data_IF_048111361629
#
_entry.id   IF_048111361629
#
_cell.length_a   1.000
_cell.length_b   1.000
_cell.length_c   1.000
_cell.angle_alpha   90.00
_cell.angle_beta   90.00
_cell.angle_gamma   90.00
#
_symmetry.space_group_name_H-M   'P 1'
#
loop_
_entity.id
_entity.type
_entity.pdbx_description
1 polymer ?
#
# COMPACT_ATOMS: atom_id res chain seq x y z
N UNK A 1 8.86 6.00 -21.57
CA UNK A 1 7.51 7.22 -20.80
C UNK A 1 5.91 6.11 -21.71
N UNK A 2 5.36 5.44 -21.64
CA UNK A 2 4.03 4.96 -21.93
C UNK A 2 2.92 6.03 -21.32
N UNK A 3 2.49 6.91 -20.39
CA UNK A 3 1.83 7.46 -19.91
C UNK A 3 1.20 6.50 -18.56
N UNK A 4 1.45 5.40 -18.03
CA UNK A 4 0.86 4.50 -17.38
C UNK A 4 0.82 5.05 -15.88
N UNK A 5 1.57 6.18 -15.60
CA UNK A 5 1.78 6.00 -13.92
C UNK A 5 1.62 8.27 -14.11
N UNK A 6 1.32 8.49 -12.65
CA UNK A 6 0.97 9.62 -12.73
C UNK A 6 1.66 10.34 -10.66
N UNK A 7 2.26 11.35 -11.07
CA UNK A 7 2.87 12.20 -9.49
C UNK A 7 1.86 13.70 -9.95
N UNK A 8 1.64 14.03 -8.78
CA UNK A 8 1.24 14.81 -7.90
C UNK A 8 1.73 15.71 -7.24
N UNK A 9 1.82 17.05 -7.30
CA UNK A 9 2.75 18.07 -6.67
C UNK A 9 1.39 19.14 -6.09
N UNK A 10 1.67 19.26 -4.57
CA UNK A 10 0.69 20.12 -3.82
C UNK A 10 1.24 21.14 -3.07
N UNK A 11 1.11 22.29 -3.06
CA UNK A 11 1.69 23.01 -2.29
C UNK A 11 1.63 23.32 -0.69
N UNK A 12 3.00 23.55 -0.13
CA UNK A 12 3.67 22.90 1.27
C UNK A 12 4.63 23.96 1.52
N UNK A 13 3.45 24.66 2.57
CA UNK A 13 4.18 25.94 3.13
C UNK A 13 4.36 26.88 1.85
N UNK A 14 5.74 27.58 1.91
CA UNK A 14 6.16 27.97 1.05
C UNK A 14 7.08 27.43 -0.51
N UNK A 15 6.21 26.10 0.23
CA UNK A 15 7.26 25.31 -1.21
C UNK A 15 6.11 23.93 -1.87
N UNK A 16 6.80 23.06 -2.03
CA UNK A 16 5.74 21.87 -3.41
C UNK A 16 6.17 20.36 -2.35
N UNK A 17 5.41 19.35 -2.00
CA UNK A 17 5.53 18.37 -1.56
C UNK A 17 4.68 17.64 -2.66
N UNK A 18 5.58 16.55 -3.25
CA UNK A 18 4.80 14.87 -3.85
C UNK A 18 4.17 14.55 -2.93
N UNK A 19 2.61 14.35 -3.43
CA UNK A 19 2.14 12.95 -2.75
C UNK A 19 2.61 11.74 -2.83
N UNK A 20 2.98 10.91 -2.24
CA UNK A 20 2.67 9.35 -2.42
C UNK A 20 2.10 8.64 -3.29
N UNK A 21 2.36 7.56 -4.05
CA UNK A 21 1.05 6.63 -4.85
C UNK A 21 0.29 6.37 -3.56
N UNK A 22 0.23 6.09 -2.31
CA UNK A 22 -0.92 5.83 -1.50
C UNK A 22 -1.81 6.92 -0.80
N UNK A 23 -1.18 8.03 -1.02
CA UNK A 23 -2.17 9.15 -0.67
C UNK A 23 -2.96 9.42 -2.20
N UNK A 24 -2.54 9.56 -3.27
CA UNK A 24 -3.16 9.38 -4.71
C UNK A 24 -3.65 8.74 -4.98
N UNK A 25 -3.85 7.14 -4.50
CA UNK A 25 -4.93 6.46 -4.35
C UNK A 25 -5.96 6.76 -3.00
N UNK A 26 -5.83 7.23 -1.90
CA UNK A 26 -7.00 7.40 -1.61
C UNK A 26 -7.35 9.06 -1.44
N UNK A 27 -6.59 9.56 -1.82
CA UNK A 27 -7.91 10.85 -2.56
C UNK A 27 -8.66 10.34 -3.71
N UNK A 28 -8.29 9.70 -4.24
CA UNK A 28 -8.98 9.65 -5.50
C UNK A 28 -9.99 8.16 -5.48
N UNK A 29 -9.79 7.71 -4.54
CA UNK A 29 -11.14 6.12 -4.08
C UNK A 29 -11.79 6.93 -3.33
N UNK A 30 -11.43 8.07 -2.47
CA UNK A 30 -12.30 9.34 -1.91
C UNK A 30 -13.75 9.90 -2.37
N UNK A 31 -13.05 10.22 -3.70
CA UNK A 31 -13.86 11.11 -4.63
C UNK A 31 -14.46 10.02 -5.88
N UNK A 32 -13.59 8.81 -6.03
CA UNK A 32 -14.71 8.29 -6.88
C UNK A 32 -16.02 7.04 -6.31
N UNK A 33 -16.13 6.94 -4.94
CA UNK A 33 -16.73 6.29 -4.18
C UNK A 33 -17.71 7.17 -3.61
N UNK A 34 -17.65 7.92 -3.43
CA UNK A 34 -18.69 9.60 -2.98
C UNK A 34 -19.55 9.93 -4.31
N UNK A 35 -18.64 9.93 -4.98
CA UNK A 35 -20.01 10.19 -6.24
C UNK A 35 -20.75 8.73 -6.94
N UNK A 36 -20.46 7.77 -6.51
CA UNK A 36 -20.58 6.82 -7.36
C UNK A 36 -21.48 6.39 -8.69
N UNK A 37 -20.57 7.21 -9.81
CA UNK A 37 -20.94 7.08 -10.88
C UNK A 37 -20.69 6.02 -11.88
N UNK A 38 -19.34 5.65 -11.67
CA UNK A 38 -18.58 4.90 -12.02
C UNK A 38 -19.42 2.90 -11.74
N UNK A 39 -19.84 2.90 -10.64
CA UNK A 39 -20.59 1.80 -10.00
C UNK A 39 -21.58 1.28 -11.07
N UNK A 40 -22.09 2.47 -12.01
CA UNK A 40 -23.53 1.95 -12.53
C UNK A 40 -24.42 0.96 -12.34
N UNK A 41 -25.13 1.33 -11.02
CA UNK A 41 -25.51 0.09 -10.32
C UNK A 41 -25.61 -1.02 -9.88
N UNK A 42 -23.85 -1.09 -9.93
CA UNK A 42 -23.25 -2.52 -9.30
C UNK A 42 -22.50 -2.62 -8.32
N UNK A 43 -22.57 -3.59 -7.33
CA UNK A 43 -21.25 -3.20 -5.90
C UNK A 43 -20.35 -2.70 -6.33
N UNK A 44 -19.85 -1.13 -6.16
CA UNK A 44 -18.22 -0.57 -6.44
C UNK A 44 -17.29 -1.68 -5.32
N UNK A 45 -16.25 -2.08 -5.98
CA UNK A 45 -15.09 -2.40 -5.56
C UNK A 45 -13.70 -1.68 -5.94
N UNK A 46 -13.05 -1.69 -4.56
CA UNK A 46 -11.31 -0.59 -4.61
C UNK A 46 -10.46 -1.48 -4.54
N UNK A 47 -9.13 -1.68 -5.26
CA UNK A 47 -8.59 -2.62 -4.94
C UNK A 47 -6.76 -2.39 -5.13
N UNK A 48 -6.20 -2.56 -4.25
CA UNK A 48 -4.52 -2.54 -4.30
C UNK A 48 -3.83 -3.41 -3.95
N UNK A 49 -2.28 -3.49 -3.77
CA UNK A 49 -1.39 -4.36 -3.80
C UNK A 49 -1.28 -4.66 -2.09
N UNK A 50 -0.37 -6.05 -2.42
CA UNK A 50 -0.35 -6.29 -0.02
C UNK A 50 1.04 -5.18 0.30
N UNK A 51 1.57 -4.28 -0.13
CA UNK A 51 2.65 -3.65 -0.26
C UNK A 51 2.18 -2.21 0.26
N UNK A 52 0.74 -1.70 -0.34
CA UNK A 52 0.33 -0.43 -0.70
C UNK A 52 -0.11 -0.30 1.02
N UNK A 53 -0.79 0.75 1.42
CA UNK A 53 -1.23 1.60 2.45
C UNK A 53 -3.16 0.82 2.65
N UNK A 54 -3.40 0.68 4.08
CA UNK A 54 -4.28 0.13 4.65
C UNK A 54 -5.30 0.99 4.50
N UNK A 55 -4.85 1.81 4.30
CA UNK A 55 -6.11 3.37 4.50
C UNK A 55 -7.11 3.44 3.34
N UNK A 56 -7.06 2.62 2.45
CA UNK A 56 -7.54 2.15 1.40
C UNK A 56 -8.72 0.91 1.65
N UNK A 57 -8.22 0.03 2.21
CA UNK A 57 -9.54 -0.79 3.34
C UNK A 57 -10.70 -0.31 3.94
N UNK A 58 -10.10 1.08 4.58
CA UNK A 58 -10.80 2.01 5.65
C UNK A 58 -11.94 2.70 4.83
N UNK A 59 -11.56 3.01 4.10
CA UNK A 59 -12.18 4.18 2.75
C UNK A 59 -13.44 3.12 1.85
N UNK A 60 -13.07 2.11 1.63
CA UNK A 60 -14.21 1.21 1.20
C UNK A 60 -15.13 0.77 2.16
N UNK A 61 -14.93 0.40 3.50
CA UNK A 61 -15.64 0.55 4.66
C UNK A 61 -16.53 1.65 4.64
N UNK A 62 -15.94 2.95 4.72
CA UNK A 62 -16.82 3.73 4.95
C UNK A 62 -17.70 4.03 3.78
N UNK A 63 -17.54 3.55 2.97
CA UNK A 63 -17.96 4.53 1.21
C UNK A 63 -19.37 2.65 0.89
N UNK A 64 -19.21 1.89 2.06
CA UNK A 64 -20.00 0.97 2.20
C UNK A 64 -19.60 -0.78 0.33
N UNK A 65 -18.02 -0.32 0.26
CA UNK A 65 -17.84 -0.54 -1.18
C UNK A 65 -17.11 -2.27 -0.48
N UNK A 66 -17.03 -2.75 -1.32
CA UNK A 66 -15.30 -3.64 -1.34
C UNK A 66 -14.62 -3.48 -1.64
N UNK A 67 -13.62 -4.40 -1.24
CA UNK A 67 -11.68 -3.90 -1.06
C UNK A 67 -11.35 -5.62 -1.55
N UNK A 68 -10.33 -5.24 -2.03
CA UNK A 68 -9.61 -6.19 -2.68
C UNK A 68 -8.09 -6.10 -2.67
N UNK A 69 -7.19 -6.97 -1.75
CA UNK A 69 -6.06 -6.88 -1.64
C UNK A 69 -4.99 -7.91 -2.68
N UNK A 70 -4.56 -7.50 -3.63
CA UNK A 70 -3.93 -8.41 -4.51
C UNK A 70 -2.32 -8.22 -4.33
N UNK A 71 -1.48 -9.47 -5.06
CA UNK A 71 0.22 -9.21 -4.53
C UNK A 71 0.30 -8.23 -5.74
N UNK A 72 1.87 -7.97 -5.52
CA UNK A 72 2.58 -6.68 -6.40
C UNK A 72 2.79 -6.97 -8.51
N UNK A 73 1.80 -6.32 -8.85
CA UNK A 73 1.80 -5.93 -10.38
C UNK A 73 0.67 -5.76 -10.74
N UNK A 74 0.13 -5.10 -11.51
CA UNK A 74 -0.76 -4.61 -11.71
C UNK A 74 -2.11 -5.61 -12.41
N UNK A 75 -1.24 -6.51 -13.23
CA UNK A 75 -1.82 -7.56 -13.90
C UNK A 75 -2.69 -8.66 -12.71
N UNK A 76 -2.53 -8.59 -11.80
CA UNK A 76 -3.41 -9.09 -10.34
C UNK A 76 -4.59 -8.43 -10.46
N UNK A 77 -4.36 -6.78 -9.91
CA UNK A 77 -5.52 -5.89 -9.99
C UNK A 77 -6.42 -6.48 -11.17
N UNK A 78 -5.87 -6.20 -12.32
CA UNK A 78 -6.51 -6.34 -13.70
C UNK A 78 -7.39 -7.43 -13.80
N UNK A 79 -6.34 -8.48 -13.24
CA UNK A 79 -7.49 -10.18 -13.10
C UNK A 79 -8.65 -9.94 -11.82
N UNK A 80 -8.28 -9.77 -11.25
CA UNK A 80 -9.49 -9.41 -9.94
C UNK A 80 -10.38 -8.49 -9.99
N UNK A 81 -10.10 -7.31 -11.20
CA UNK A 81 -11.35 -6.67 -11.76
C UNK A 81 -12.52 -7.55 -12.43
N UNK A 82 -11.33 -8.27 -13.40
CA UNK A 82 -12.36 -9.63 -14.12
C UNK A 82 -13.43 -10.23 -13.51
N UNK A 83 -12.74 -11.27 -12.60
CA UNK A 83 -13.41 -11.62 -11.12
C UNK A 83 -14.52 -10.93 -10.69
N UNK A 84 -14.76 -10.08 -10.41
CA UNK A 84 -15.93 -9.41 -9.94
C UNK A 84 -16.38 -9.00 -10.43
N UNK A 85 -16.54 -8.92 -12.16
CA UNK A 85 -17.50 -8.16 -13.37
C UNK A 85 -18.37 -9.89 -13.38
N UNK A 86 -17.96 -10.87 -13.46
CA UNK A 86 -18.48 -12.10 -13.23
C UNK A 86 -19.28 -12.07 -12.39
N UNK A 87 -18.88 -11.76 -10.92
CA UNK A 87 -20.01 -11.87 -9.82
C UNK A 87 -20.71 -10.62 -9.66
N UNK A 88 -21.01 -9.98 -10.69
CA UNK A 88 -21.81 -8.60 -10.68
C UNK A 88 -21.79 -7.47 -9.83
N UNK A 89 -20.13 -7.51 -9.26
CA UNK A 89 -18.93 -6.31 -8.83
C UNK A 89 -18.59 -5.44 -10.02
N UNK A 90 -18.04 -4.07 -9.26
CA UNK A 90 -16.87 -3.51 -11.15
C UNK A 90 -15.84 -2.92 -9.60
N UNK A 91 -15.02 -2.62 -10.44
CA UNK A 91 -13.46 -2.43 -9.47
C UNK A 91 -13.75 -0.65 -10.21
N UNK A 92 -14.15 -0.12 -9.38
CA UNK A 92 -14.28 1.40 -9.84
C UNK A 92 -12.93 1.95 -9.45
N UNK A 93 -11.95 1.63 -8.96
CA UNK A 93 -10.61 2.12 -8.71
C UNK A 93 -9.74 1.32 -8.13
N UNK A 94 -8.34 0.83 -9.08
CA UNK A 94 -7.23 0.50 -8.44
C UNK A 94 -6.04 0.93 -8.41
N UNK A 95 -5.11 0.98 -7.37
CA UNK A 95 -3.70 1.38 -7.37
C UNK A 95 -2.72 0.38 -6.89
N UNK A 96 -1.56 1.32 -7.53
CA UNK A 96 -0.15 0.72 -6.54
C UNK A 96 0.47 1.48 -5.69
N UNK A 97 1.49 1.36 -4.81
CA UNK A 97 1.57 2.67 -4.35
C UNK A 97 3.09 3.36 -5.39
N UNK A 98 3.87 2.76 -6.26
CA UNK A 98 4.44 2.76 -7.46
C UNK A 98 3.97 4.28 -8.00
N UNK A 99 2.82 4.65 -7.72
CA UNK A 99 1.98 5.55 -8.77
C UNK A 99 1.39 4.61 -10.13
N UNK A 100 1.12 4.07 -10.04
CA UNK A 100 -0.36 3.40 -11.11
C UNK A 100 -1.68 2.89 -10.89
N UNK A 101 -2.16 3.44 -11.47
CA UNK A 101 -3.43 4.20 -10.84
C UNK A 101 -4.35 3.38 -11.82
N UNK A 102 -5.42 2.72 -12.00
CA UNK A 102 -6.92 2.66 -12.87
C UNK A 102 -7.80 3.48 -12.20
N UNK A 103 -8.60 3.53 -13.24
CA UNK A 103 -9.82 4.34 -12.74
C UNK A 103 -10.95 3.53 -13.82
N UNK A 104 -11.87 3.15 -12.96
CA UNK A 104 -13.29 2.89 -14.34
C UNK A 104 -12.78 1.52 -14.94
N UNK A 105 -13.23 1.46 -16.00
CA UNK A 105 -13.29 0.27 -17.01
C UNK A 105 -12.67 0.16 -17.83
N UNK A 106 -12.54 1.22 -18.63
CA UNK A 106 -11.64 1.99 -20.03
C UNK A 106 -10.56 1.07 -19.92
N UNK A 107 -9.83 1.35 -19.33
CA UNK A 107 -8.80 0.47 -19.74
C UNK A 107 -8.35 -0.27 -18.68
N UNK A 108 -7.66 -1.78 -18.76
CA UNK A 108 -7.35 -2.86 -17.82
C UNK A 108 -6.17 -3.01 -17.38
N UNK A 109 -5.37 -1.75 -17.53
CA UNK A 109 -3.92 -1.66 -16.63
C UNK A 109 -4.12 0.20 -15.98
N UNK A 110 -3.20 -0.20 -15.62
CA UNK A 110 -2.38 1.29 -15.04
C UNK A 110 -2.90 2.20 -16.18
N UNK A 111 -3.59 3.56 -15.35
CA UNK A 111 -4.05 4.91 -17.01
C UNK A 111 -3.32 5.68 -15.98
N UNK A 112 -2.30 6.13 -16.13
CA UNK A 112 -2.05 7.99 -15.64
C UNK A 112 -2.76 8.62 -16.29
N UNK A 113 -3.43 8.85 -17.62
CA UNK A 113 -4.22 9.83 -18.51
C UNK A 113 -5.63 10.31 -17.53
N UNK A 114 -6.72 8.89 -17.62
CA UNK A 114 -7.58 9.01 -16.98
C UNK A 114 -7.65 9.39 -15.21
N UNK A 115 -6.37 9.07 -14.80
CA UNK A 115 -5.87 9.45 -13.34
C UNK A 115 -5.66 10.97 -12.62
N UNK A 116 -5.23 11.58 -14.05
CA UNK A 116 -4.41 13.00 -13.98
C UNK A 116 -5.82 13.77 -14.20
N UNK A 117 -6.67 13.21 -15.21
CA UNK A 117 -7.67 13.94 -15.63
C UNK A 117 -8.82 13.88 -14.37
N UNK A 118 -9.66 12.79 -13.99
CA UNK A 118 -9.83 12.71 -12.36
C UNK A 118 -9.17 13.60 -11.45
N UNK A 119 -8.05 13.28 -11.52
CA UNK A 119 -7.37 14.00 -10.14
C UNK A 119 -6.88 16.03 -10.40
N UNK A 120 -7.29 15.74 -11.51
CA UNK A 120 -7.97 17.47 -12.07
C UNK A 120 -8.63 17.87 -11.59
N UNK A 121 -10.24 16.96 -11.86
CA UNK A 121 -10.92 17.51 -11.79
C UNK A 121 -11.85 17.19 -10.39
N UNK A 122 -10.69 16.86 -9.76
CA UNK A 122 -11.30 16.49 -7.95
C UNK A 122 -10.61 18.01 -7.42
N UNK A 123 -9.48 18.42 -8.13
CA UNK A 123 -8.74 19.08 -7.53
C UNK A 123 -9.50 20.66 -7.79
N UNK A 124 -9.54 20.42 -9.17
CA UNK A 124 -10.56 21.67 -9.80
C UNK A 124 -11.71 22.27 -8.56
N UNK A 125 -12.77 21.11 -8.38
CA UNK A 125 -14.13 20.86 -7.35
C UNK A 125 -13.52 21.25 -6.04
N UNK A 126 -12.92 21.05 -5.50
CA UNK A 126 -12.19 21.44 -4.08
C UNK A 126 -12.16 22.54 -4.07
N UNK A 127 -10.91 23.53 -5.23
CA UNK A 127 -10.89 24.25 -4.95
C UNK A 127 -11.62 25.69 -5.25
N UNK A 128 -12.76 25.20 -5.96
CA UNK A 128 -14.86 26.01 -6.37
C UNK A 128 -15.25 25.96 -4.62
N UNK A 129 -15.07 25.05 -3.93
CA UNK A 129 -15.70 25.36 -2.49
C UNK A 129 -13.91 25.70 -1.48
N UNK A 130 -13.00 26.14 -1.75
CA UNK A 130 -12.34 26.94 -1.20
C UNK A 130 -10.93 26.03 -0.36
N UNK A 131 -11.08 24.83 -0.57
CA UNK A 131 -10.50 23.08 -0.46
C UNK A 131 -9.12 22.89 -1.28
N UNK A 132 -8.61 22.49 -0.83
CA UNK A 132 -7.03 21.77 -1.16
C UNK A 132 -7.33 20.01 -1.58
N UNK A 133 -6.20 19.36 -2.29
CA UNK A 133 -6.34 18.17 -2.19
C UNK A 133 -5.34 18.08 -0.50
N UNK A 134 -4.81 18.47 0.01
CA UNK A 134 -4.26 18.60 1.32
C UNK A 134 -5.73 18.60 2.65
N UNK A 135 -6.55 19.46 2.64
CA UNK A 135 -7.84 19.10 3.18
C UNK A 135 -8.41 18.37 3.01
N UNK A 136 -8.51 17.41 2.16
CA UNK A 136 -9.15 15.96 1.74
C UNK A 136 -8.36 15.27 2.69
N UNK A 137 -6.88 15.27 2.61
CA UNK A 137 -6.07 14.20 3.12
C UNK A 137 -5.92 14.12 4.70
N UNK A 138 -6.29 15.36 5.37
CA UNK A 138 -6.52 15.93 6.09
C UNK A 138 -7.79 15.23 7.13
N UNK A 139 -8.30 15.46 6.45
CA UNK A 139 -10.15 14.67 6.47
C UNK A 139 -10.09 13.31 6.29
N UNK A 140 -9.26 12.74 5.84
CA UNK A 140 -8.83 11.34 5.90
C UNK A 140 -8.32 10.87 7.05
N UNK A 141 -7.46 11.44 7.48
CA UNK A 141 -6.45 11.65 8.66
C UNK A 141 -7.27 11.73 9.41
N UNK A 142 -8.71 12.87 9.96
CA UNK A 142 -9.31 12.59 11.01
C UNK A 142 -10.43 11.47 11.32
N UNK A 143 -10.38 11.04 10.17
CA UNK A 143 -11.67 9.58 9.86
C UNK A 143 -11.44 8.40 9.91
N UNK A 144 -9.96 8.23 9.26
CA UNK A 144 -9.45 6.68 9.63
C UNK A 144 -8.05 6.14 10.26
N UNK A 145 -7.22 8.07 10.89
CA UNK A 145 -5.60 7.98 11.54
C UNK A 145 -5.20 8.27 10.28
N UNK A 146 -3.67 9.02 10.76
CA UNK A 146 -2.73 9.24 9.43
C UNK A 146 -2.01 8.23 9.38
N UNK A 147 -1.98 7.49 7.84
CA UNK A 147 -1.59 6.29 7.57
C UNK A 147 -0.26 6.61 7.00
N UNK A 148 0.69 5.89 7.15
CA UNK A 148 2.30 6.93 6.31
C UNK A 148 3.33 5.41 6.09
N UNK A 149 3.11 4.81 4.83
CA UNK A 149 3.89 4.21 4.43
C UNK A 149 5.28 4.96 4.09
N UNK A 150 6.06 3.82 4.29
CA UNK A 150 7.90 3.95 3.39
C UNK A 150 8.32 2.86 2.60
N UNK A 151 8.81 2.48 1.92
CA UNK A 151 9.75 1.99 0.94
C UNK A 151 11.34 2.49 1.55
N UNK A 152 12.20 1.04 1.51
CA UNK A 152 13.25 1.07 1.22
C UNK A 152 13.73 -0.51 0.36
N UNK A 153 15.08 0.55 -0.61
CA UNK A 153 15.49 -0.78 -0.89
C UNK A 153 17.35 -1.10 -0.53
N UNK A 154 17.11 -2.05 -0.34
CA UNK A 154 19.04 -2.58 0.21
C UNK A 154 19.51 -3.56 -1.43
N UNK A 155 20.38 -3.01 -1.83
CA UNK A 155 21.06 -4.16 -2.74
C UNK A 155 22.05 -5.00 -1.85
N UNK A 156 22.23 -6.21 -2.24
CA UNK A 156 22.80 -7.13 -1.73
C UNK A 156 24.34 -7.13 -2.50
N UNK A 157 25.51 -6.62 -1.57
CA UNK A 157 26.92 -6.54 -2.08
C UNK A 157 27.38 -7.87 -2.50
N UNK A 158 27.80 -8.01 -3.20
CA UNK A 158 28.73 -9.55 -4.08
C UNK A 158 27.49 -10.23 -4.62
N UNK A 159 26.61 -9.59 -4.65
CA UNK A 159 25.54 -10.60 -6.05
C UNK A 159 25.45 -9.46 -7.34
N UNK A 160 25.75 -10.35 -8.43
CA UNK A 160 25.24 -10.17 -9.83
C UNK A 160 24.01 -10.52 -10.31
N UNK A 161 23.67 -9.63 -11.17
CA UNK A 161 22.23 -9.87 -11.70
C UNK A 161 21.83 -11.26 -12.14
N UNK A 162 21.25 -12.43 -11.29
CA UNK A 162 21.12 -13.89 -12.03
C UNK A 162 22.16 -14.62 -11.39
N UNK A 163 23.22 -14.39 -10.52
CA UNK A 163 24.11 -15.32 -10.17
C UNK A 163 23.46 -15.94 -8.69
N UNK A 164 23.78 -17.10 -8.68
CA UNK A 164 23.46 -18.17 -7.44
C UNK A 164 23.51 -17.54 -6.32
N UNK A 165 24.83 -16.83 -5.95
CA UNK A 165 24.89 -16.16 -4.69
C UNK A 165 23.80 -15.17 -4.30
N UNK A 166 22.99 -14.31 -5.34
CA UNK A 166 22.13 -13.40 -5.02
C UNK A 166 20.89 -14.41 -4.25
N UNK A 167 20.37 -15.47 -5.00
CA UNK A 167 19.74 -15.93 -4.53
C UNK A 167 19.84 -16.91 -2.80
N UNK A 168 21.10 -16.52 -2.55
CA UNK A 168 20.92 -17.28 -1.46
C UNK A 168 21.03 -16.30 -0.73
N UNK A 169 21.59 -15.17 -0.92
CA UNK A 169 21.79 -14.10 -0.15
C UNK A 169 19.92 -13.23 0.84
N UNK A 170 19.41 -13.23 -0.86
CA UNK A 170 17.80 -13.28 -0.54
C UNK A 170 17.34 -14.22 0.52
N UNK A 171 17.62 -15.19 0.19
CA UNK A 171 16.60 -16.74 1.22
C UNK A 171 17.77 -16.19 2.50
N UNK A 172 18.67 -16.23 2.67
CA UNK A 172 19.05 -16.23 3.94
C UNK A 172 18.53 -15.22 4.57
N UNK A 173 18.20 -13.82 4.23
CA UNK A 173 17.37 -12.77 4.79
C UNK A 173 16.23 -13.19 5.33
N UNK A 174 15.23 -13.99 4.23
CA UNK A 174 13.87 -13.91 4.56
C UNK A 174 14.33 -15.55 5.72
N UNK A 175 14.95 -16.04 5.46
CA UNK A 175 15.41 -17.75 6.48
C UNK A 175 15.47 -17.01 8.01
N UNK A 176 16.15 -15.96 8.16
CA UNK A 176 16.76 -15.22 9.65
C UNK A 176 15.79 -14.36 9.73
N UNK A 177 14.69 -14.01 8.92
CA UNK A 177 13.41 -13.19 9.73
C UNK A 177 12.40 -14.68 10.05
N UNK A 178 12.43 -15.31 9.28
CA UNK A 178 10.87 -17.10 9.42
C UNK A 178 11.99 -17.29 10.90
N UNK A 179 13.19 -17.45 11.21
CA UNK A 179 14.03 -18.18 12.23
C UNK A 179 13.62 -17.83 13.73
N UNK A 180 13.77 -15.79 13.26
CA UNK A 180 13.48 -15.55 14.71
C UNK A 180 12.32 -13.72 14.36
N UNK A 181 11.32 -14.38 13.87
CA UNK A 181 10.36 -12.93 13.95
C UNK A 181 10.59 -12.02 15.13
N UNK A 182 10.00 -10.92 14.83
CA UNK A 182 10.00 -10.22 15.38
C UNK A 182 9.26 -9.88 16.30
N UNK A 183 8.82 -10.32 17.29
CA UNK A 183 7.79 -9.82 18.55
C UNK A 183 6.86 -8.73 18.92
N UNK A 184 7.75 -7.27 18.14
CA UNK A 184 6.84 -6.00 18.49
C UNK A 184 7.77 -5.02 17.20
N UNK A 185 6.81 -4.60 17.29
CA UNK A 185 7.25 -3.11 15.85
C UNK A 185 7.05 -1.98 17.05
N UNK A 186 8.00 -1.50 17.38
CA UNK A 186 8.20 -0.57 17.95
C UNK A 186 7.26 -0.86 19.76
N UNK A 187 6.60 -0.45 20.22
CA UNK A 187 6.28 -0.56 21.68
C UNK A 187 4.86 -1.43 21.23
N UNK A 188 4.57 -1.46 19.93
CA UNK A 188 3.21 -2.83 19.56
C UNK A 188 3.58 -4.34 19.88
N UNK A 189 2.95 -5.01 20.09
CA UNK A 189 3.11 -6.45 20.34
C UNK A 189 2.42 -6.62 18.65
N UNK A 190 3.51 -7.66 18.06
CA UNK A 190 3.00 -8.72 16.58
C UNK A 190 1.92 -9.52 16.69
N UNK A 191 0.89 -9.16 16.40
CA UNK A 191 -0.27 -10.01 16.63
C UNK A 191 -0.37 -11.09 15.34
N UNK A 192 0.58 -10.80 14.28
CA UNK A 192 0.12 -11.36 13.06
C UNK A 192 1.23 -11.61 11.80
N UNK A 193 1.72 -13.00 11.80
CA UNK A 193 2.86 -13.12 10.60
C UNK A 193 2.29 -13.91 9.46
N UNK A 194 2.42 -13.60 8.37
CA UNK A 194 2.07 -13.59 7.53
C UNK A 194 3.11 -14.22 6.67
N UNK A 195 3.37 -15.58 6.11
CA UNK A 195 4.65 -16.16 5.37
C UNK A 195 3.57 -16.38 3.86
N UNK A 196 3.95 -15.22 2.66
CA UNK A 196 3.23 -15.90 1.40
C UNK A 196 4.02 -16.87 0.87
N UNK A 197 5.09 -17.16 0.99
CA UNK A 197 5.73 -18.46 0.33
C UNK A 197 5.25 -19.46 0.74
N UNK A 198 5.04 -20.08 2.08
CA UNK A 198 4.41 -20.71 2.78
C UNK A 198 3.09 -20.95 2.67
N UNK A 199 2.37 -19.69 2.30
CA UNK A 199 0.63 -19.72 1.83
C UNK A 199 0.05 -19.67 3.41
N UNK A 200 0.43 -19.45 4.34
CA UNK A 200 0.41 -19.29 5.50
C UNK A 200 0.27 -17.67 6.44
N UNK A 201 -0.63 -17.43 7.33
CA UNK A 201 -0.58 -16.82 8.17
C UNK A 201 -0.69 -17.28 9.57
N UNK A 202 -0.06 -16.58 10.67
CA UNK A 202 0.03 -17.13 11.73
C UNK A 202 -0.67 -16.17 13.07
N UNK A 203 -1.58 -16.02 13.79
CA UNK A 203 -1.62 -15.15 14.93
C UNK A 203 -0.99 -15.47 16.34
N UNK A 204 -1.59 -14.31 16.72
CA UNK A 204 -0.50 -14.19 17.86
C UNK A 204 -0.74 -15.58 19.36
N UNK A 205 -1.85 -16.21 18.92
CA UNK A 205 -2.72 -17.45 19.70
C UNK A 205 -1.82 -18.50 19.15
N UNK A 206 -1.15 -18.53 18.13
CA UNK A 206 -0.91 -19.74 17.46
C UNK A 206 -1.56 -20.30 16.22
N UNK A 207 -2.73 -19.73 16.33
CA UNK A 207 -3.67 -20.23 15.67
C UNK A 207 -3.23 -20.01 13.69
N UNK A 208 -3.18 -20.71 12.75
CA UNK A 208 -2.80 -20.68 11.41
C UNK A 208 -4.24 -20.72 10.50
N UNK A 209 -4.22 -19.96 9.52
CA UNK A 209 -5.03 -19.73 8.72
C UNK A 209 -4.18 -19.76 7.43
N UNK A 210 -5.19 -20.51 6.01
CA UNK A 210 -4.31 -20.47 4.85
C UNK A 210 -4.55 -18.90 4.04
N UNK A 211 -3.28 -18.38 3.27
CA UNK A 211 -3.01 -17.16 2.26
C UNK A 211 -4.07 -17.60 1.49
N UNK A 212 -5.41 -16.48 0.92
CA UNK A 212 -6.03 -17.05 -0.18
C UNK A 212 -5.43 -15.57 -1.75
N UNK A 213 -3.68 -16.72 -1.41
CA UNK A 213 -3.12 -15.77 -2.19
C UNK A 213 -1.84 -16.88 -3.33
N UNK A 214 -1.65 -16.35 -4.21
CA UNK A 214 -0.40 -17.40 -4.83
C UNK A 214 0.91 -17.51 -4.15
N UNK A 215 1.44 -18.35 -3.94
CA UNK A 215 2.92 -18.36 -3.20
C UNK A 215 4.08 -17.04 -4.35
N UNK A 216 4.77 -16.15 -3.05
CA UNK A 216 5.27 -15.34 -3.41
C UNK A 216 6.34 -14.74 -2.07
N UNK A 217 7.55 -14.92 -2.45
CA UNK A 217 8.38 -14.39 -1.41
C UNK A 217 8.47 -13.24 -0.72
N UNK A 218 7.56 -13.27 0.03
CA UNK A 218 6.88 -11.92 1.03
C UNK A 218 6.68 -12.77 2.48
N UNK A 219 7.13 -11.92 3.69
CA UNK A 219 6.83 -11.56 4.82
C UNK A 219 6.37 -10.27 5.15
N UNK A 220 5.49 -10.68 5.74
CA UNK A 220 4.33 -9.56 6.42
C UNK A 220 4.57 -9.75 8.17
N UNK A 221 4.41 -9.11 8.92
CA UNK A 221 4.08 -8.70 10.30
C UNK A 221 3.60 -7.48 10.93
N UNK A 222 2.13 -7.71 11.16
CA UNK A 222 1.30 -6.64 11.46
C UNK A 222 1.25 -6.74 13.27
N UNK A 223 1.33 -5.33 13.88
CA UNK A 223 1.06 -5.60 15.28
C UNK A 223 -0.46 -4.84 15.77
N UNK A 224 -0.44 -5.01 17.19
CA UNK A 224 -1.85 -4.92 17.57
C UNK A 224 -2.36 -3.15 17.56
N UNK A 225 -1.52 -2.25 16.97
CA UNK A 225 -1.59 -1.12 16.90
C UNK A 225 -1.95 -0.67 15.09
N UNK A 226 -2.17 -1.91 14.53
CA UNK A 226 -2.26 -1.66 13.21
C UNK A 226 -0.41 -1.66 12.22
N UNK A 227 0.48 -1.16 13.23
CA UNK A 227 1.99 -0.93 12.61
C UNK A 227 2.11 -2.36 11.72
N UNK A 228 2.90 -1.98 10.73
CA UNK A 228 3.10 -3.27 9.70
C UNK A 228 4.93 -3.23 9.47
N UNK A 229 4.96 -4.28 8.73
CA UNK A 229 6.51 -3.86 7.95
C UNK A 229 6.60 -5.39 7.08
N UNK A 230 7.05 -5.09 6.12
CA UNK A 230 7.31 -6.53 4.71
C UNK A 230 8.52 -6.21 4.17
N UNK A 231 8.70 -7.50 3.66
CA UNK A 231 9.85 -7.61 3.26
C UNK A 231 9.91 -8.40 1.81
N UNK A 232 10.48 -7.89 0.85
CA UNK A 232 10.54 -9.41 -0.40
C UNK A 232 11.36 -8.76 -1.30
N UNK A 233 11.64 -9.86 -2.15
CA UNK A 233 13.26 -9.72 -3.05
C UNK A 233 11.89 -8.94 -3.93
N UNK A 234 13.25 -8.37 -4.92
CA UNK A 234 12.84 -7.63 -6.26
C UNK A 234 12.74 -8.68 -7.42
N UNK A 235 11.84 -8.43 -8.32
CA UNK A 235 12.02 -9.52 -9.36
C UNK A 235 13.23 -9.35 -10.48
N UNK A 236 13.37 -8.26 -10.48
CA UNK A 236 14.51 -7.44 -11.83
C UNK A 236 15.78 -7.20 -11.24
N UNK A 237 16.19 -7.06 -9.68
CA UNK A 237 17.38 -6.74 -9.40
C UNK A 237 17.78 -7.66 -8.20
N UNK A 238 19.40 -7.68 -7.61
CA UNK A 238 19.48 -8.18 -6.39
C UNK A 238 19.50 -7.41 -5.24
N UNK A 239 18.40 -7.08 -5.48
CA UNK A 239 17.76 -6.02 -3.78
C UNK A 239 16.53 -6.59 -2.90
N UNK A 240 16.71 -6.67 -1.51
CA UNK A 240 15.36 -6.78 -0.92
C UNK A 240 14.96 -5.04 -0.77
N UNK A 241 13.73 -5.72 -1.12
CA UNK A 241 12.50 -4.24 -0.55
C UNK A 241 11.54 -4.35 0.83
N UNK A 242 11.69 -3.14 2.04
CA UNK A 242 11.11 -3.55 2.77
C UNK A 242 10.26 -2.13 2.66
N UNK A 243 9.08 -2.65 2.95
CA UNK A 243 8.07 -1.73 3.83
C UNK A 243 7.68 -1.83 4.65
N UNK A 244 6.92 -0.40 4.98
CA UNK A 244 6.61 -0.35 6.72
C UNK A 244 5.07 1.03 6.31
N UNK A 245 4.44 0.68 7.62
CA UNK A 245 3.35 1.54 7.75
C UNK A 245 3.05 1.51 8.57
N UNK A 246 2.65 2.85 9.72
CA UNK A 246 2.27 3.23 10.63
C UNK A 246 0.97 3.93 11.02
N UNK A 247 0.24 3.84 12.02
CA UNK A 247 -1.11 4.50 11.65
C UNK A 247 -1.10 5.30 13.15
N UNK A 248 -1.51 6.60 12.93
CA UNK A 248 -1.76 7.27 14.49
C UNK A 248 -2.83 8.58 14.02
N UNK A 249 -3.70 8.22 15.07
CA UNK A 249 -4.88 8.69 15.60
C UNK A 249 -5.04 10.21 16.30
N UNK A 250 -5.45 11.51 16.02
CA UNK A 250 -5.34 12.58 16.68
C UNK A 250 -6.24 13.66 15.84
N UNK A 251 -6.69 14.62 16.72
CA UNK A 251 -7.29 15.58 16.29
C UNK A 251 -6.49 16.53 15.27
N UNK A 252 -5.32 17.11 15.86
CA UNK A 252 -4.39 17.22 14.64
C UNK A 252 -3.71 16.44 13.38
N UNK A 253 -4.19 16.76 12.02
CA UNK A 253 -3.38 15.65 10.75
C UNK A 253 -2.13 15.69 10.43
N UNK A 254 -1.57 17.25 10.66
CA UNK A 254 -0.48 17.31 10.57
C UNK A 254 0.59 16.88 11.66
N UNK A 255 0.30 16.93 13.32
CA UNK A 255 1.30 15.91 13.98
C UNK A 255 0.82 14.68 14.15
N UNK A 256 -0.39 14.28 13.60
CA UNK A 256 -0.46 12.73 13.63
C UNK A 256 0.53 12.09 12.68
N UNK A 257 0.62 12.98 10.72
CA UNK A 257 1.19 12.34 9.97
C UNK A 257 3.08 12.76 10.49
N UNK A 258 3.07 13.30 11.16
CA UNK A 258 4.29 13.46 11.46
C UNK A 258 5.09 12.69 12.44
N UNK A 259 4.35 12.00 13.28
CA UNK A 259 3.85 10.97 14.26
C UNK A 259 4.05 10.06 13.42
N UNK A 260 3.46 9.69 12.76
CA UNK A 260 3.46 8.21 12.08
C UNK A 260 4.68 7.93 11.16
N UNK A 261 4.84 9.28 10.18
CA UNK A 261 5.89 9.54 9.37
C UNK A 261 7.26 8.35 10.63
N UNK A 262 7.78 9.22 11.61
CA UNK A 262 8.84 9.04 12.91
C UNK A 262 8.59 7.98 13.26
N UNK A 263 7.39 7.31 13.28
CA UNK A 263 7.33 5.69 13.62
C UNK A 263 7.20 4.93 12.74
N UNK A 264 7.20 5.16 11.33
CA UNK A 264 7.35 4.21 10.14
C UNK A 264 8.77 4.35 10.01
N UNK A 265 9.80 4.96 10.40
CA UNK A 265 10.76 5.22 9.38
C UNK A 265 11.86 4.35 10.91
N UNK A 266 11.46 4.40 11.91
CA UNK A 266 12.14 3.89 12.74
C UNK A 266 11.44 2.09 13.28
N UNK A 267 11.00 1.69 13.22
CA UNK A 267 10.45 0.30 13.08
C UNK A 267 10.63 -0.26 11.64
N UNK A 268 10.64 0.33 10.53
CA UNK A 268 11.55 -0.22 9.29
C UNK A 268 13.23 -0.18 9.26
N UNK A 269 13.59 0.83 9.78
CA UNK A 269 14.98 0.80 10.19
C UNK A 269 15.54 -0.79 11.21
N UNK A 270 14.76 -0.54 12.31
CA UNK A 270 14.98 -1.28 13.21
C UNK A 270 14.45 -3.27 12.88
N UNK A 271 13.71 -2.90 11.65
CA UNK A 271 13.26 -4.72 10.67
C UNK A 271 14.06 -4.71 9.92
N UNK A 272 14.63 -3.84 9.24
CA UNK A 272 15.91 -3.64 8.31
C UNK A 272 17.44 -4.31 8.58
N UNK A 273 17.59 -3.70 10.11
CA UNK A 273 18.62 -4.37 11.03
C UNK A 273 18.68 -5.60 11.37
N UNK A 274 17.20 -6.64 11.69
CA UNK A 274 17.10 -7.81 11.58
C UNK A 274 17.33 -8.44 10.62
N UNK A 275 17.00 -8.31 9.69
CA UNK A 275 17.03 -9.33 8.10
C UNK A 275 18.22 -9.00 7.45
N UNK A 276 19.30 -7.92 8.10
CA UNK A 276 20.18 -7.63 7.01
C UNK A 276 21.47 -8.38 8.08
N UNK A 277 22.51 -8.73 7.66
CA UNK A 277 23.77 -8.82 8.34
C UNK A 277 24.53 -7.60 8.63
N UNK A 278 25.00 -7.17 9.70
CA UNK A 278 25.69 -6.24 10.82
C UNK A 278 26.75 -6.08 10.09
#
# INVERSE_FOLDING_TARGET
PDGDRIAVGVADGDGWRLLSGDEIGAVLAEDVLARGALARGRRPYVGTTVVSSTLLSKIAAHHDAGYVETLTGFKWLSKAAEDLEESGGTMVLAYEQALGVSIGDVVRDKDGISAALTMADLAARLKADGRSLTDLLDDLSRRHGAHVTLGRSVLLDGAEPGEADEVDLVQEALDRLRAAPPKRLGDSPVTTTWDHDAGVMTRADGSIEPIDLPATPLLRYVAADGTMVMVRPSGTEPKLKFYGEAIVTGDDPMAARTQATTRTASVLDAFMARALPG
#
